data_IF_082184403445
#
_entry.id   IF_082184403445
#
_cell.length_a   1.000
_cell.length_b   1.000
_cell.length_c   1.000
_cell.angle_alpha   90.00
_cell.angle_beta   90.00
_cell.angle_gamma   90.00
#
_symmetry.space_group_name_H-M   'P 1'
#
loop_
_entity.id
_entity.type
_entity.pdbx_description
1 polymer ?
#
# COMPACT_ATOMS: atom_id res chain seq x y z
N UNK A 1 13.87 7.39 -1.77
CA UNK A 1 13.16 7.14 -3.10
C UNK A 1 13.23 5.72 -3.51
N UNK A 2 11.93 5.51 -3.88
CA UNK A 2 11.82 3.96 -4.33
C UNK A 2 11.79 3.95 -6.00
N UNK A 3 12.42 2.98 -6.81
CA UNK A 3 12.58 2.88 -7.81
C UNK A 3 11.93 1.84 -8.22
N UNK A 4 10.44 2.20 -9.05
CA UNK A 4 9.28 1.48 -9.71
C UNK A 4 9.72 0.91 -11.00
N UNK A 5 10.65 1.92 -11.85
CA UNK A 5 10.95 1.66 -13.22
C UNK A 5 12.21 2.85 -13.12
N UNK A 6 12.79 2.50 -14.58
CA UNK A 6 13.90 3.76 -14.71
C UNK A 6 13.08 4.94 -15.00
N UNK A 7 11.82 5.19 -15.34
CA UNK A 7 11.61 6.31 -15.41
C UNK A 7 10.25 6.54 -14.20
N UNK A 8 10.02 5.79 -13.51
CA UNK A 8 9.50 6.29 -12.15
C UNK A 8 10.05 6.10 -11.08
N UNK A 9 10.08 6.81 -10.08
CA UNK A 9 10.91 6.81 -8.56
C UNK A 9 9.55 7.28 -7.79
N UNK A 10 9.05 6.79 -6.95
CA UNK A 10 8.27 7.06 -5.70
C UNK A 10 9.06 7.70 -4.78
N UNK A 11 8.72 9.14 -4.10
CA UNK A 11 8.93 9.41 -3.04
C UNK A 11 8.42 9.20 -1.81
N UNK A 12 9.34 8.41 -0.46
CA UNK A 12 8.73 7.87 0.35
C UNK A 12 7.43 8.40 0.98
N UNK A 13 7.18 9.91 1.01
CA UNK A 13 6.11 10.44 1.78
C UNK A 13 4.90 10.39 0.47
N UNK A 14 5.28 9.67 -0.03
CA UNK A 14 3.92 9.65 -1.18
C UNK A 14 3.25 8.15 -0.88
N UNK A 15 3.85 7.51 0.16
CA UNK A 15 3.02 6.13 0.53
C UNK A 15 3.22 6.10 2.23
N UNK A 16 1.88 5.85 2.39
CA UNK A 16 1.44 6.34 3.75
C UNK A 16 1.07 4.58 4.19
N UNK A 17 1.86 4.50 5.45
CA UNK A 17 1.51 3.16 5.87
C UNK A 17 1.04 3.32 7.36
N UNK A 18 -0.37 2.31 7.43
CA UNK A 18 -0.88 2.25 8.33
C UNK A 18 -0.81 1.17 9.24
N UNK A 19 -0.96 0.89 10.40
CA UNK A 19 -0.59 -0.45 10.60
C UNK A 19 -2.15 -0.67 11.77
N UNK A 20 -2.60 -2.09 11.21
CA UNK A 20 -4.03 -2.16 11.92
C UNK A 20 -3.81 -3.22 13.62
N UNK A 21 -4.19 -2.34 14.78
CA UNK A 21 -4.54 -3.86 15.67
C UNK A 21 -5.68 -4.03 15.24
N UNK A 22 -5.43 -5.55 16.27
CA UNK A 22 -6.43 -6.52 16.04
C UNK A 22 -7.44 -5.72 17.58
N UNK A 23 -8.30 -4.88 17.13
CA UNK A 23 -9.64 -4.59 18.08
C UNK A 23 -10.59 -6.14 18.32
N UNK A 24 -10.05 -6.65 19.30
CA UNK A 24 -11.45 -7.55 20.23
C UNK A 24 -11.00 -7.50 22.01
N UNK A 25 -12.62 -7.63 22.07
CA UNK A 25 -12.18 -7.85 23.63
C UNK A 25 -12.49 -9.52 23.73
N UNK A 26 -11.69 -9.99 24.88
CA UNK A 26 -11.88 -11.47 25.28
C UNK A 26 -11.01 -12.12 25.51
N UNK A 27 -10.18 -12.77 26.20
CA UNK A 27 -10.04 -14.70 26.97
C UNK A 27 -8.92 -14.35 26.55
N UNK A 28 -7.80 -14.99 27.77
CA UNK A 28 -6.83 -15.95 27.71
C UNK A 28 -6.05 -16.26 26.45
N UNK A 29 -4.51 -15.68 26.41
CA UNK A 29 -3.60 -16.10 25.70
C UNK A 29 -3.88 -16.40 23.63
N UNK A 30 -4.02 -14.74 23.54
CA UNK A 30 -4.05 -14.45 22.02
C UNK A 30 -2.49 -13.45 22.07
N UNK A 31 -1.51 -13.81 21.77
CA UNK A 31 -0.44 -12.76 21.80
C UNK A 31 -0.79 -12.66 20.20
N UNK A 32 -2.00 -11.60 19.34
CA UNK A 32 -2.54 -11.48 18.53
C UNK A 32 -1.43 -10.71 17.87
N UNK A 33 0.19 -10.71 17.31
CA UNK A 33 1.22 -9.88 16.71
C UNK A 33 0.30 -8.92 15.62
N UNK A 34 0.56 -7.88 16.02
CA UNK A 34 -0.35 -7.04 15.12
C UNK A 34 0.50 -6.30 13.84
N UNK A 35 0.70 -7.52 13.07
CA UNK A 35 1.49 -7.45 11.81
C UNK A 35 1.15 -7.13 10.70
N UNK A 36 -0.65 -6.66 10.14
CA UNK A 36 -1.31 -6.37 9.38
C UNK A 36 -0.91 -4.67 8.92
N UNK A 37 -0.60 -4.70 7.42
CA UNK A 37 0.20 -3.27 6.63
C UNK A 37 -0.99 -2.82 6.00
N UNK A 38 -1.64 -1.66 5.83
CA UNK A 38 -2.43 -1.02 5.05
C UNK A 38 -1.41 -0.03 4.55
N UNK A 39 -1.32 -0.22 3.14
CA UNK A 39 -0.51 0.86 2.31
C UNK A 39 -1.46 1.81 1.69
N UNK A 40 -1.45 3.23 1.68
CA UNK A 40 -2.13 3.77 1.06
C UNK A 40 -0.96 4.91 0.17
N UNK A 41 -1.16 5.06 -1.63
CA UNK A 41 -0.57 6.09 -2.29
C UNK A 41 -1.78 6.77 -2.84
N UNK A 42 -1.28 8.22 -3.04
CA UNK A 42 -2.16 9.00 -3.52
C UNK A 42 -2.16 9.38 -5.03
N UNK A 43 -2.43 8.34 -6.16
CA UNK A 43 -2.48 8.31 -7.14
C UNK A 43 -2.31 9.96 -7.71
N UNK A 44 -3.53 10.40 -7.43
CA UNK A 44 -4.00 11.91 -7.98
C UNK A 44 -2.94 12.70 -8.02
N UNK A 45 -2.44 12.77 -6.65
CA UNK A 45 -1.37 14.35 -6.22
C UNK A 45 -0.32 13.41 -6.35
N UNK A 46 0.28 12.31 -6.40
CA UNK A 46 1.78 11.97 -6.95
C UNK A 46 2.15 13.04 -8.08
N UNK A 47 3.63 13.84 -7.62
CA UNK A 47 4.33 14.23 -8.45
C UNK A 47 5.04 13.41 -9.26
N UNK A 48 4.94 12.10 -8.98
CA UNK A 48 6.03 10.92 -9.28
C UNK A 48 5.76 10.12 -10.98
N UNK A 49 4.11 10.39 -11.11
CA UNK A 49 3.32 10.00 -12.07
C UNK A 49 2.68 10.42 -12.94
N UNK A 50 3.00 10.18 -14.18
CA UNK A 50 2.68 11.40 -15.49
C UNK A 50 1.35 11.34 -15.71
N UNK A 51 0.16 11.75 -16.17
CA UNK A 51 -1.12 11.63 -16.05
C UNK A 51 -1.55 10.57 -17.00
N UNK A 52 -0.76 9.98 -18.21
CA UNK A 52 -1.07 8.71 -18.64
C UNK A 52 -1.11 7.43 -17.78
N UNK A 53 0.32 7.69 -16.92
CA UNK A 53 0.04 6.85 -15.73
C UNK A 53 -0.68 6.21 -14.69
N UNK A 54 -1.04 7.81 -14.53
CA UNK A 54 -2.02 8.12 -13.32
C UNK A 54 -3.33 7.33 -14.00
N UNK A 55 -3.80 7.81 -14.78
CA UNK A 55 -5.23 6.81 -15.95
C UNK A 55 -5.10 5.49 -16.03
N UNK A 56 -3.83 5.32 -16.42
CA UNK A 56 -3.91 3.98 -16.18
C UNK A 56 -4.20 2.88 -15.24
N UNK A 57 -2.86 3.64 -14.04
CA UNK A 57 -2.82 2.80 -12.67
C UNK A 57 -4.30 3.09 -11.92
N UNK A 58 -5.32 4.14 -12.04
CA UNK A 58 -6.83 4.10 -11.61
C UNK A 58 -7.69 2.94 -12.27
N UNK A 59 -7.36 2.39 -13.42
CA UNK A 59 -8.44 1.59 -14.20
C UNK A 59 -7.84 0.22 -13.37
N UNK A 60 -6.33 -0.18 -13.77
CA UNK A 60 -5.76 -1.65 -13.05
C UNK A 60 -6.08 -1.42 -11.49
N UNK A 61 -5.94 -1.04 -10.72
CA UNK A 61 -6.37 -0.52 -9.37
C UNK A 61 -7.52 -1.08 -9.18
N UNK A 62 -8.74 -0.78 -9.83
CA UNK A 62 -10.10 -1.27 -10.01
C UNK A 62 -10.95 -0.99 -8.61
N UNK A 63 -10.83 -2.14 -8.07
CA UNK A 63 -11.91 -1.89 -6.40
C UNK A 63 -10.68 -1.45 -5.39
N UNK A 64 -10.05 -1.06 -6.26
CA UNK A 64 -9.02 -1.09 -4.39
C UNK A 64 -8.47 0.77 -4.96
N UNK A 65 -9.12 1.43 -5.99
CA UNK A 65 -8.90 3.10 -5.88
C UNK A 65 -10.04 3.40 -4.84
N UNK A 66 -9.83 4.63 -3.85
CA UNK A 66 -11.01 5.60 -3.58
C UNK A 66 -11.40 6.51 -4.07
N UNK A 67 -12.84 6.72 -4.27
CA UNK A 67 -13.21 7.63 -4.77
C UNK A 67 -12.46 9.01 -4.41
N UNK A 68 -11.45 9.47 -4.08
CA UNK A 68 -10.45 10.64 -3.47
C UNK A 68 -9.59 10.32 -4.65
N UNK A 69 -8.94 8.78 -5.28
CA UNK A 69 -7.97 8.73 -5.75
C UNK A 69 -6.63 7.97 -5.26
N UNK A 70 -7.04 7.23 -4.29
CA UNK A 70 -6.11 6.65 -2.90
C UNK A 70 -6.21 5.45 -3.38
N UNK A 71 -5.30 4.18 -3.65
CA UNK A 71 -5.01 3.53 -3.59
C UNK A 71 -4.79 2.77 -2.30
N UNK A 72 -5.49 1.70 -1.57
CA UNK A 72 -4.97 1.15 -0.80
C UNK A 72 -4.56 -0.49 -0.98
N UNK A 73 -3.77 -1.49 -0.26
CA UNK A 73 -2.99 -2.40 -0.17
C UNK A 73 -3.54 -2.72 1.41
N UNK A 74 -3.86 -4.10 1.28
CA UNK A 74 -3.49 -4.55 2.26
C UNK A 74 -2.93 -5.75 2.55
N UNK A 75 -1.84 -5.90 3.61
CA UNK A 75 -0.87 -7.02 3.45
C UNK A 75 -0.86 -7.45 5.21
N UNK A 76 -1.47 -8.53 5.19
CA UNK A 76 -1.23 -9.82 6.22
C UNK A 76 -1.01 -10.56 6.03
N UNK A 77 -0.24 -11.58 5.55
CA UNK A 77 0.01 -12.41 5.05
C UNK A 77 1.07 -13.40 5.41
N UNK A 78 1.97 -12.71 5.93
CA UNK A 78 3.32 -12.82 7.28
C UNK A 78 2.47 -12.25 8.53
N UNK A 79 3.59 -13.16 8.96
CA UNK A 79 4.01 -13.13 10.81
C UNK A 79 4.71 -12.13 11.17
N UNK A 80 5.23 -11.37 10.63
CA UNK A 80 5.89 -9.98 10.94
C UNK A 80 5.51 -8.84 10.00
N UNK A 81 5.57 -7.58 10.30
CA UNK A 81 4.94 -6.50 10.22
C UNK A 81 5.92 -6.10 9.44
N UNK A 82 7.18 -6.00 8.84
CA UNK A 82 8.58 -5.89 8.27
C UNK A 82 7.88 -6.34 6.96
N UNK A 83 8.17 -7.93 7.01
CA UNK A 83 7.53 -8.76 5.91
C UNK A 83 6.10 -8.58 5.10
N UNK A 84 5.06 -8.08 5.62
CA UNK A 84 3.79 -7.73 4.98
C UNK A 84 3.90 -5.78 3.96
N UNK A 85 4.83 -5.05 5.42
CA UNK A 85 5.01 -4.08 4.79
C UNK A 85 6.07 -4.19 2.87
N UNK A 86 6.55 -4.83 2.98
CA UNK A 86 7.47 -5.61 1.95
C UNK A 86 6.24 -6.17 0.96
N UNK A 87 5.85 -7.01 1.52
CA UNK A 87 4.98 -7.75 0.42
C UNK A 87 3.88 -6.20 0.17
N UNK A 88 2.73 -5.59 0.90
CA UNK A 88 1.90 -3.93 0.16
C UNK A 88 3.30 -2.96 -0.43
N UNK A 89 4.06 -3.11 -0.51
CA UNK A 89 4.87 -2.61 -1.80
C UNK A 89 5.18 -2.73 -3.03
N UNK A 90 5.67 -4.57 -2.57
CA UNK A 90 6.31 -5.16 -3.41
C UNK A 90 4.37 -5.01 -4.49
N UNK A 91 3.39 -5.23 -4.28
CA UNK A 91 2.02 -5.10 -4.52
C UNK A 91 1.78 -4.24 -5.47
N UNK A 92 2.51 -2.92 -4.76
CA UNK A 92 2.40 -1.33 -5.67
C UNK A 92 3.37 -1.47 -6.21
N UNK A 93 4.38 -1.35 -6.63
CA UNK A 93 5.21 -1.54 -7.41
C UNK A 93 4.98 -2.50 -8.70
N UNK A 94 3.97 -3.53 -8.37
CA UNK A 94 3.72 -4.41 -9.73
C UNK A 94 2.39 -3.81 -10.47
N UNK A 95 1.78 -3.17 -9.64
CA UNK A 95 0.58 -2.74 -10.23
C UNK A 95 0.77 -1.04 -10.98
N UNK A 96 2.25 -0.50 -10.41
CA UNK A 96 2.78 0.82 -11.54
C UNK A 96 3.52 0.23 -12.67
N UNK A 97 3.53 -0.71 -12.58
CA UNK A 97 4.45 -1.44 -13.89
C UNK A 97 4.01 -1.74 -14.82
#
# INVERSE_FOLDING_TARGET
>A
MIRVTDRIALHEWEIVEEFARASGPGGQNVQKVETAVRLRFDIRNSPSLADDVKARLARLAGRRLTKDGVILIEARRHRTQERNRADALDRLIDLIR
#
